data_IF_954621785362
#
_entry.id   IF_954621785362
#
_cell.length_a   1.000
_cell.length_b   1.000
_cell.length_c   1.000
_cell.angle_alpha   90.00
_cell.angle_beta   90.00
_cell.angle_gamma   90.00
#
_symmetry.space_group_name_H-M   'P 1'
#
loop_
_entity.id
_entity.type
_entity.pdbx_description
1 polymer ?
#
# COMPACT_ATOMS: atom_id res chain seq x y z
N UNK A 1 48.17 4.61 -1.58
CA UNK A 1 48.34 5.67 -2.07
C UNK A 1 47.76 5.54 -4.15
N UNK A 2 46.34 5.75 -4.73
CA UNK A 2 46.17 5.82 -5.39
C UNK A 2 44.56 6.11 -5.61
N UNK A 3 44.70 7.74 -6.52
CA UNK A 3 43.56 8.59 -6.45
C UNK A 3 42.70 8.25 -7.54
N UNK A 4 41.88 8.56 -7.50
CA UNK A 4 40.52 8.66 -8.35
C UNK A 4 39.37 9.20 -7.90
N UNK A 5 39.37 10.97 -8.19
CA UNK A 5 38.37 11.77 -9.31
C UNK A 5 37.17 11.50 -8.68
N UNK A 6 36.09 11.93 -8.68
CA UNK A 6 35.83 13.04 -8.62
C UNK A 6 35.29 14.18 -9.67
N UNK A 7 33.58 13.95 -9.85
CA UNK A 7 32.95 14.02 -10.73
C UNK A 7 31.34 13.36 -10.09
N UNK A 8 30.58 14.12 -10.63
CA UNK A 8 29.77 15.19 -11.36
C UNK A 8 28.79 15.41 -10.57
N UNK A 9 28.29 16.37 -9.87
CA UNK A 9 27.40 17.20 -9.51
C UNK A 9 25.97 17.45 -10.43
N UNK A 10 25.42 16.99 -10.18
CA UNK A 10 23.70 17.67 -11.10
C UNK A 10 23.01 17.94 -10.40
N UNK A 11 22.86 19.04 -10.26
CA UNK A 11 21.70 20.11 -9.88
C UNK A 11 20.60 19.71 -10.40
N UNK A 12 19.39 19.26 -9.78
CA UNK A 12 18.27 18.82 -10.34
C UNK A 12 17.50 20.21 -9.49
N UNK A 13 17.06 21.07 -10.14
CA UNK A 13 16.50 22.04 -9.89
C UNK A 13 14.94 22.41 -9.43
N UNK A 14 14.82 22.17 -7.81
CA UNK A 14 13.69 22.09 -7.22
C UNK A 14 12.49 22.82 -8.06
N UNK A 15 11.43 22.95 -8.70
CA UNK A 15 10.61 24.05 -8.92
C UNK A 15 9.41 24.32 -7.96
N UNK A 16 9.44 25.63 -7.26
CA UNK A 16 8.50 25.26 -5.86
C UNK A 16 7.07 25.56 -6.24
N UNK A 17 6.23 25.05 -5.71
CA UNK A 17 4.80 24.77 -5.01
C UNK A 17 4.00 25.84 -5.75
N UNK A 18 3.06 25.30 -6.25
CA UNK A 18 1.57 25.60 -6.65
C UNK A 18 0.86 24.98 -5.75
N UNK A 19 0.31 25.51 -4.57
CA UNK A 19 -0.58 25.51 -3.51
C UNK A 19 -1.78 26.08 -4.74
N UNK A 20 -2.79 25.07 -4.61
CA UNK A 20 -4.37 25.34 -4.68
C UNK A 20 -4.69 24.19 -3.46
N UNK A 21 -5.38 25.23 -2.55
CA UNK A 21 -6.35 24.82 -1.55
C UNK A 21 -7.76 25.02 -2.16
N UNK A 22 -8.36 23.84 -2.50
CA UNK A 22 -9.52 23.97 -2.64
C UNK A 22 -10.26 22.46 -1.92
N UNK A 23 -10.79 23.26 -0.33
CA UNK A 23 -11.62 22.19 0.60
C UNK A 23 -12.87 22.56 -0.67
N UNK A 24 -13.59 21.40 -0.70
CA UNK A 24 -15.08 21.10 -1.29
C UNK A 24 -15.59 20.11 -0.39
N UNK A 25 -16.02 20.84 0.93
CA UNK A 25 -16.65 19.37 1.30
C UNK A 25 -18.21 19.20 1.01
N UNK A 26 -18.43 17.68 0.39
CA UNK A 26 -19.35 17.07 -0.31
C UNK A 26 -19.55 16.26 0.58
N UNK A 27 -19.97 15.91 1.60
CA UNK A 27 -20.99 15.26 2.33
C UNK A 27 -21.86 14.71 1.90
N UNK A 28 -21.97 13.94 1.09
CA UNK A 28 -23.25 13.30 0.13
C UNK A 28 -22.85 11.76 0.33
N UNK A 29 -23.78 11.99 2.10
CA UNK A 29 -24.27 10.72 2.92
C UNK A 29 -25.61 10.34 2.01
N UNK A 30 -25.09 9.60 0.59
CA UNK A 30 -25.86 9.25 0.02
C UNK A 30 -26.60 7.21 0.69
N UNK A 31 -27.44 7.45 1.83
CA UNK A 31 -28.44 6.43 2.18
C UNK A 31 -28.72 5.76 1.00
N UNK A 32 -27.94 4.65 0.32
CA UNK A 32 -27.63 4.04 -0.76
C UNK A 32 -28.42 2.82 0.02
N UNK A 33 -29.66 2.38 0.14
CA UNK A 33 -30.34 1.28 0.50
C UNK A 33 -30.21 0.24 -0.66
N UNK A 34 -29.21 -0.75 -0.20
CA UNK A 34 -28.27 -1.69 -0.88
C UNK A 34 -29.55 -2.21 -1.09
N UNK A 35 -30.63 -2.78 -1.96
CA UNK A 35 -31.34 -4.07 -1.84
C UNK A 35 -30.06 -5.36 -2.54
N UNK A 36 -30.13 -5.77 -1.27
CA UNK A 36 -29.27 -7.00 -1.64
C UNK A 36 -29.36 -7.76 -2.72
N UNK A 37 -28.88 -7.62 -3.53
CA UNK A 37 -28.53 -8.26 -4.61
C UNK A 37 -28.28 -9.64 -4.51
N UNK A 38 -28.62 -10.84 -3.69
CA UNK A 38 -28.59 -11.93 -3.81
C UNK A 38 -27.73 -12.48 -5.35
N UNK A 39 -26.91 -12.42 -5.47
CA UNK A 39 -25.67 -13.25 -6.41
C UNK A 39 -25.78 -14.10 -6.07
N UNK A 40 -26.78 -14.73 -6.98
CA UNK A 40 -27.16 -16.25 -7.07
C UNK A 40 -25.31 -17.03 -7.82
N UNK A 41 -24.80 -17.44 -6.71
CA UNK A 41 -23.19 -17.55 -7.28
C UNK A 41 -23.14 -19.04 -7.37
N UNK A 42 -23.10 -19.51 -8.66
CA UNK A 42 -23.37 -21.19 -9.32
C UNK A 42 -22.02 -21.65 -8.56
N UNK A 43 -23.17 -22.62 -7.93
CA UNK A 43 -21.66 -23.71 -7.56
C UNK A 43 -20.68 -24.17 -8.82
N UNK A 44 -19.07 -23.89 -8.94
CA UNK A 44 -18.40 -24.28 -9.32
C UNK A 44 -18.44 -25.84 -9.68
N UNK A 45 -18.19 -26.24 -10.96
CA UNK A 45 -18.49 -28.04 -11.52
C UNK A 45 -16.99 -28.27 -12.29
N UNK A 46 -16.63 -29.77 -11.78
CA UNK A 46 -15.33 -30.28 -12.05
C UNK A 46 -14.96 -30.23 -13.84
N UNK A 47 -14.27 -30.08 -14.59
CA UNK A 47 -14.49 -30.03 -15.97
C UNK A 47 -14.41 -31.68 -16.41
N UNK A 48 -14.09 -32.33 -15.77
CA UNK A 48 -13.76 -34.06 -15.71
C UNK A 48 -14.63 -34.66 -15.52
N UNK A 49 -15.21 -34.38 -14.50
CA UNK A 49 -16.31 -35.74 -14.14
C UNK A 49 -17.62 -34.76 -13.38
N UNK A 50 -17.55 -33.32 -13.60
CA UNK A 50 -18.79 -32.44 -13.85
C UNK A 50 -19.82 -32.95 -12.17
N UNK A 51 -18.58 -33.08 -11.18
CA UNK A 51 -19.02 -33.18 -10.10
C UNK A 51 -19.27 -32.03 -9.48
N UNK A 52 -20.01 -30.94 -8.42
CA UNK A 52 -19.70 -29.75 -8.10
C UNK A 52 -18.35 -29.47 -7.01
N UNK A 53 -17.31 -29.00 -7.21
CA UNK A 53 -16.54 -28.46 -6.76
C UNK A 53 -16.45 -27.35 -5.44
N UNK A 54 -15.24 -27.46 -4.48
CA UNK A 54 -15.54 -27.03 -3.50
C UNK A 54 -14.33 -26.42 -3.06
N UNK A 55 -13.65 -25.84 -2.57
CA UNK A 55 -12.26 -25.73 -1.95
C UNK A 55 -11.48 -26.74 -0.96
N UNK A 56 -10.29 -27.05 -1.01
CA UNK A 56 -9.37 -26.92 -2.21
C UNK A 56 -9.64 -27.56 -3.70
N UNK A 57 -9.56 -26.47 -4.77
CA UNK A 57 -10.05 -27.00 -5.99
C UNK A 57 -8.70 -26.54 -6.65
N UNK A 58 -8.60 -27.46 -8.09
CA UNK A 58 -7.39 -26.88 -9.03
C UNK A 58 -8.12 -25.74 -10.47
N UNK A 59 -7.69 -24.73 -10.59
CA UNK A 59 -8.05 -24.37 -11.60
C UNK A 59 -7.01 -24.11 -12.96
N UNK A 60 -7.44 -24.00 -14.11
CA UNK A 60 -6.66 -23.78 -15.17
C UNK A 60 -6.47 -22.21 -15.96
N UNK A 61 -5.02 -21.82 -15.85
CA UNK A 61 -4.73 -20.44 -15.78
C UNK A 61 -4.84 -19.69 -17.15
N UNK A 62 -4.56 -21.27 -18.14
CA UNK A 62 -4.22 -20.37 -19.31
C UNK A 62 -5.93 -21.08 -20.51
N UNK A 63 -6.89 -21.43 -19.56
CA UNK A 63 -8.13 -21.46 -20.26
C UNK A 63 -9.20 -19.76 -20.44
N UNK A 64 -9.91 -19.73 -21.33
CA UNK A 64 -10.58 -18.70 -21.34
C UNK A 64 -11.78 -18.48 -20.41
N UNK A 65 -12.05 -19.72 -20.25
CA UNK A 65 -13.07 -20.02 -19.16
C UNK A 65 -12.82 -20.75 -18.38
N UNK A 66 -13.50 -20.61 -16.73
CA UNK A 66 -12.86 -20.70 -15.47
C UNK A 66 -13.04 -22.41 -15.24
N UNK A 67 -11.81 -22.96 -15.55
CA UNK A 67 -12.00 -24.57 -15.49
C UNK A 67 -11.39 -24.81 -14.19
N UNK A 68 -12.54 -25.67 -13.58
CA UNK A 68 -12.08 -26.23 -12.26
C UNK A 68 -12.06 -27.83 -12.21
N UNK A 69 -11.17 -28.17 -11.83
CA UNK A 69 -10.88 -30.07 -11.49
C UNK A 69 -10.70 -30.25 -9.86
N UNK A 70 -11.53 -31.21 -9.84
CA UNK A 70 -11.76 -31.64 -8.38
C UNK A 70 -10.10 -32.18 -8.68
N UNK A 71 -9.89 -32.73 -6.69
CA UNK A 71 -9.32 -33.27 -6.43
C UNK A 71 -8.39 -34.64 -7.00
N UNK A 72 -9.78 -35.38 -6.45
CA UNK A 72 -9.39 -37.00 -7.28
C UNK A 72 -9.52 -37.10 -8.63
N UNK A 73 -10.17 -35.83 -9.52
CA UNK A 73 -9.40 -36.00 -11.19
C UNK A 73 -7.75 -35.26 -11.14
N UNK A 74 -7.33 -34.35 -10.45
CA UNK A 74 -6.27 -34.31 -10.23
C UNK A 74 -5.30 -35.14 -10.20
N UNK A 75 -5.56 -36.12 -9.09
CA UNK A 75 -4.92 -37.12 -8.68
C UNK A 75 -4.48 -38.30 -9.33
N UNK A 76 -5.99 -38.71 -10.38
CA UNK A 76 -6.16 -39.32 -10.89
C UNK A 76 -5.10 -39.14 -12.29
N UNK A 77 -5.11 -37.50 -12.68
CA UNK A 77 -4.28 -37.58 -13.84
C UNK A 77 -2.67 -37.61 -13.29
N UNK A 78 -2.23 -37.37 -12.31
CA UNK A 78 -0.76 -37.40 -11.63
C UNK A 78 -0.56 -39.04 -11.80
N UNK A 79 -1.29 -40.23 -11.53
CA UNK A 79 -0.91 -41.10 -11.73
C UNK A 79 -1.23 -41.75 -12.84
N UNK A 80 -1.98 -41.61 -14.21
CA UNK A 80 -2.09 -42.09 -15.40
C UNK A 80 -1.59 -41.53 -16.69
N UNK A 81 -0.74 -40.08 -16.45
CA UNK A 81 -0.26 -39.47 -17.44
C UNK A 81 -0.76 -39.13 -18.35
N UNK A 82 -2.28 -39.53 -18.94
CA UNK A 82 -2.81 -38.70 -19.43
C UNK A 82 -4.50 -38.98 -19.22
N UNK A 83 -5.40 -37.74 -19.41
CA UNK A 83 -6.96 -38.41 -19.56
C UNK A 83 -7.33 -37.74 -20.66
N UNK A 84 -7.98 -38.63 -21.68
CA UNK A 84 -8.74 -38.63 -22.97
C UNK A 84 -9.96 -38.06 -22.60
N UNK A 85 -10.15 -36.39 -22.24
CA UNK A 85 -11.22 -35.91 -22.20
C UNK A 85 -12.11 -36.32 -23.33
N UNK A 86 -12.97 -36.92 -22.67
CA UNK A 86 -13.99 -37.47 -22.97
C UNK A 86 -14.94 -36.38 -23.74
N UNK A 87 -14.01 -35.96 -25.03
CA UNK A 87 -15.23 -35.19 -26.11
C UNK A 87 -16.86 -35.04 -26.06
N UNK A 88 -17.16 -34.19 -24.55
CA UNK A 88 -18.42 -33.68 -25.23
C UNK A 88 -19.29 -32.22 -25.27
N UNK A 89 -17.61 -31.62 -24.84
CA UNK A 89 -17.91 -30.58 -24.97
C UNK A 89 -17.25 -29.61 -26.06
N UNK A 90 -18.38 -28.74 -27.06
CA UNK A 90 -17.80 -27.97 -28.48
C UNK A 90 -16.05 -27.69 -28.28
N UNK A 91 -16.12 -27.89 -29.69
CA UNK A 91 -14.93 -27.83 -30.35
C UNK A 91 -14.46 -26.20 -30.15
N UNK A 92 -14.75 -25.44 -29.75
CA UNK A 92 -13.84 -24.52 -29.56
C UNK A 92 -12.65 -24.02 -28.69
N UNK A 93 -12.61 -24.69 -27.64
CA UNK A 93 -11.84 -24.15 -26.54
C UNK A 93 -11.43 -25.76 -25.42
N UNK A 94 -10.89 -26.28 -26.37
CA UNK A 94 -10.83 -27.94 -25.62
C UNK A 94 -9.43 -27.35 -24.48
N UNK A 95 -9.62 -27.61 -23.08
CA UNK A 95 -9.03 -27.60 -21.91
C UNK A 95 -7.79 -29.35 -22.35
N UNK A 96 -6.35 -28.50 -22.90
CA UNK A 96 -5.67 -29.35 -22.50
C UNK A 96 -4.93 -30.07 -21.77
N UNK A 97 -4.34 -31.35 -21.40
CA UNK A 97 -3.72 -32.05 -20.48
C UNK A 97 -2.44 -31.47 -19.52
N UNK A 98 -1.45 -30.69 -20.69
CA UNK A 98 -0.94 -29.76 -20.41
C UNK A 98 -0.88 -28.53 -19.51
N UNK A 99 -1.83 -27.82 -19.72
CA UNK A 99 -1.93 -26.46 -18.85
C UNK A 99 -1.67 -26.60 -17.50
N UNK A 100 -1.58 -25.54 -17.17
CA UNK A 100 -0.88 -25.42 -15.60
C UNK A 100 -1.85 -24.87 -14.77
N UNK A 101 -2.03 -25.94 -14.05
CA UNK A 101 -2.95 -26.02 -12.78
C UNK A 101 -2.53 -25.42 -11.87
N UNK A 102 -3.19 -23.92 -11.02
CA UNK A 102 -3.33 -24.12 -9.92
C UNK A 102 -3.86 -24.43 -8.37
N UNK A 103 -3.93 -24.72 -7.42
CA UNK A 103 -4.04 -25.56 -6.55
C UNK A 103 -4.62 -24.16 -5.60
N UNK A 104 -6.41 -24.04 -5.57
CA UNK A 104 -7.17 -22.47 -4.86
C UNK A 104 -7.21 -23.16 -3.32
N UNK A 105 -6.71 -22.95 -2.35
CA UNK A 105 -6.82 -23.29 -1.85
C UNK A 105 -7.97 -22.62 -1.12
N UNK A 106 -8.33 -23.41 0.14
CA UNK A 106 -9.52 -22.48 0.90
C UNK A 106 -8.42 -21.56 2.20
N UNK A 107 -8.10 -20.39 1.50
CA UNK A 107 -7.03 -19.78 2.57
C UNK A 107 -8.36 -19.42 3.80
N UNK A 108 -8.32 -20.11 4.76
CA UNK A 108 -8.98 -19.93 6.12
C UNK A 108 -8.67 -18.52 6.68
N UNK A 109 -9.56 -17.93 6.47
CA UNK A 109 -9.53 -16.42 7.35
C UNK A 109 -8.84 -17.45 8.75
N UNK A 110 -7.78 -17.41 9.12
CA UNK A 110 -6.83 -17.52 10.29
C UNK A 110 -7.03 -15.92 10.68
N UNK A 111 -7.38 -15.23 11.93
CA UNK A 111 -7.35 -14.13 12.27
C UNK A 111 -6.64 -13.23 12.13
N UNK A 112 -6.25 -12.73 10.77
CA UNK A 112 -5.20 -12.15 10.27
C UNK A 112 -6.09 -10.58 10.92
N UNK A 113 -7.61 -10.12 10.98
CA UNK A 113 -7.68 -9.25 11.53
C UNK A 113 -7.81 -9.00 12.88
N UNK A 114 -7.00 -10.20 14.10
CA UNK A 114 -6.67 -9.95 15.36
C UNK A 114 -4.94 -9.32 15.25
N UNK A 115 -3.93 -10.14 14.53
CA UNK A 115 -2.85 -9.50 14.01
C UNK A 115 -2.79 -8.15 13.34
N UNK A 116 -3.14 -8.23 12.70
CA UNK A 116 -3.24 -7.07 11.91
C UNK A 116 -3.66 -6.02 12.90
N UNK A 117 -4.84 -6.26 13.72
CA UNK A 117 -5.57 -5.18 14.41
C UNK A 117 -4.19 -5.17 15.73
N UNK A 118 -3.62 -5.76 15.78
CA UNK A 118 -2.28 -5.46 16.86
C UNK A 118 -1.18 -4.67 16.39
N UNK A 119 -0.88 -4.84 15.10
CA UNK A 119 0.35 -4.06 14.12
C UNK A 119 -0.45 -2.58 13.74
N UNK A 120 -1.71 -2.37 13.79
CA UNK A 120 -2.16 -1.22 13.38
C UNK A 120 -2.12 -0.53 14.77
N UNK A 121 -2.47 -0.96 16.17
CA UNK A 121 -2.56 -0.03 17.24
C UNK A 121 -1.08 -0.26 17.38
N UNK A 122 -0.45 -0.98 17.42
CA UNK A 122 1.74 -0.04 17.48
C UNK A 122 1.94 0.35 16.71
N UNK A 123 1.99 1.37 15.54
CA UNK A 123 1.59 1.85 14.42
C UNK A 123 1.31 2.77 14.92
N UNK A 124 -0.26 3.18 14.95
CA UNK A 124 -1.03 4.22 15.78
C UNK A 124 -0.12 4.36 17.34
N UNK A 125 0.30 3.96 18.27
CA UNK A 125 0.91 4.32 19.20
C UNK A 125 2.15 5.05 18.91
N UNK A 126 2.96 4.13 18.03
CA UNK A 126 4.35 4.92 17.62
C UNK A 126 3.96 6.50 17.17
N UNK A 127 3.24 6.75 16.27
CA UNK A 127 2.64 7.97 15.78
C UNK A 127 2.28 8.79 16.24
N UNK A 128 1.70 8.84 17.73
CA UNK A 128 1.12 9.65 18.68
C UNK A 128 2.90 9.35 19.24
N UNK A 129 3.33 8.80 19.82
CA UNK A 129 4.73 9.21 20.41
C UNK A 129 5.92 10.02 19.83
N UNK A 130 5.89 9.44 18.32
CA UNK A 130 6.25 10.64 17.37
C UNK A 130 6.13 11.89 17.23
N UNK A 131 4.92 12.14 17.57
CA UNK A 131 4.31 13.41 17.44
C UNK A 131 4.36 14.37 18.69
N UNK A 132 4.44 13.58 19.43
CA UNK A 132 4.68 14.18 20.74
C UNK A 132 6.24 14.58 20.78
N UNK A 133 6.84 13.77 20.57
CA UNK A 133 8.24 14.19 20.80
C UNK A 133 8.91 15.49 19.56
N UNK A 134 8.40 15.24 18.34
CA UNK A 134 8.17 16.46 17.38
C UNK A 134 7.64 17.90 17.96
N UNK A 135 6.88 17.74 18.57
CA UNK A 135 6.18 19.27 19.01
C UNK A 135 7.77 19.45 20.22
N UNK A 136 7.49 18.58 21.30
CA UNK A 136 8.19 19.34 22.39
C UNK A 136 9.81 19.41 21.49
N UNK A 137 10.34 19.26 20.49
CA UNK A 137 11.43 19.75 20.10
C UNK A 137 11.22 21.18 19.07
N UNK A 138 9.93 21.03 18.72
CA UNK A 138 9.34 22.58 18.17
C UNK A 138 9.80 23.71 19.28
N UNK A 139 8.59 23.05 20.81
CA UNK A 139 8.60 24.34 21.45
C UNK A 139 10.17 24.65 21.86
N UNK A 140 11.43 23.71 22.04
CA UNK A 140 12.59 23.54 22.29
C UNK A 140 12.75 25.17 21.43
N UNK A 141 12.95 24.79 20.07
CA UNK A 141 13.78 25.44 19.04
C UNK A 141 12.93 27.05 19.34
N UNK A 142 11.25 26.92 19.46
CA UNK A 142 10.95 28.10 19.43
C UNK A 142 11.50 28.98 20.79
N UNK A 143 11.89 28.34 21.70
CA UNK A 143 12.43 28.87 23.37
C UNK A 143 13.54 29.24 22.87
N UNK A 144 14.32 28.44 22.24
CA UNK A 144 16.17 28.63 21.76
C UNK A 144 16.00 30.44 20.69
N UNK A 145 15.72 30.18 19.70
CA UNK A 145 15.16 31.32 18.97
C UNK A 145 14.89 32.71 19.62
N UNK A 146 13.41 32.64 20.55
CA UNK A 146 13.02 33.51 21.41
C UNK A 146 14.39 34.40 22.14
N UNK A 147 14.94 33.29 22.67
CA UNK A 147 16.49 34.10 23.21
C UNK A 147 17.24 34.63 22.63
N UNK A 148 17.42 34.31 21.17
CA UNK A 148 18.72 34.52 20.16
C UNK A 148 18.14 35.80 19.80
N UNK A 149 16.43 35.91 19.67
CA UNK A 149 16.29 37.90 19.17
C UNK A 149 16.29 38.70 20.69
N UNK A 150 16.02 38.11 21.58
CA UNK A 150 16.24 38.56 22.72
C UNK A 150 17.92 39.10 22.67
N UNK A 151 19.00 38.35 22.43
CA UNK A 151 19.79 38.50 22.38
C UNK A 151 20.32 39.43 21.08
N UNK A 152 19.84 39.84 20.14
CA UNK A 152 19.93 40.91 18.80
C UNK A 152 19.42 41.71 18.92
N UNK A 153 18.14 42.11 20.02
CA UNK A 153 17.87 43.50 20.22
C UNK A 153 19.07 44.35 20.94
N UNK A 154 19.50 43.55 21.92
CA UNK A 154 20.32 44.07 23.18
C UNK A 154 21.77 44.40 21.92
N UNK A 155 21.97 43.79 21.22
CA UNK A 155 23.07 44.04 20.36
C UNK A 155 22.59 45.26 19.73
N UNK A 156 21.91 44.96 19.24
CA UNK A 156 20.96 46.80 18.20
C UNK A 156 21.07 47.69 19.51
N UNK A 157 20.52 47.70 20.70
CA UNK A 157 20.69 48.75 21.45
C UNK A 157 22.06 49.50 21.94
N UNK A 158 23.35 48.37 21.82
CA UNK A 158 24.58 48.82 21.97
C UNK A 158 25.15 49.15 20.46
N UNK A 159 25.12 49.19 19.37
CA UNK A 159 25.31 49.55 18.39
C UNK A 159 24.97 50.81 18.27
N UNK A 160 23.72 51.32 18.79
CA UNK A 160 23.07 52.66 18.64
C UNK A 160 23.22 53.10 19.73
N UNK A 161 23.70 52.88 20.37
CA UNK A 161 24.36 53.46 21.56
C UNK A 161 25.77 53.88 21.32
N UNK A 162 26.79 53.09 20.34
CA UNK A 162 27.91 53.34 19.49
C UNK A 162 28.28 54.46 18.72
N UNK A 163 27.18 54.51 17.89
CA UNK A 163 26.95 55.22 16.97
C UNK A 163 26.83 56.51 17.24
N UNK A 164 25.72 57.19 18.37
CA UNK A 164 25.82 58.44 18.87
C UNK A 164 26.87 59.41 19.94
N UNK A 165 27.93 58.05 20.49
CA UNK A 165 29.01 58.19 20.72
C UNK A 165 30.12 58.80 19.86
N UNK A 166 30.03 58.20 18.73
CA UNK A 166 30.91 58.47 17.94
C UNK A 166 30.66 60.15 16.55
N UNK A 167 29.17 60.29 16.95
CA UNK A 167 28.66 61.68 16.39
C UNK A 167 29.17 62.92 17.32
N UNK A 168 29.46 62.29 19.05
CA UNK A 168 29.36 63.61 19.82
C UNK A 168 30.81 63.73 19.67
N UNK A 169 31.93 62.85 19.10
CA UNK A 169 33.70 62.90 18.94
C UNK A 169 34.03 63.33 17.77
N UNK A 170 33.24 63.49 17.04
CA UNK A 170 32.94 64.16 15.22
C UNK A 170 32.97 65.49 15.31
#
# INVERSE_FOLDING_TARGET
MRQRDGGNDKDSHLDPESHTDSHSDLNSNSESDSAEEEKNETIPECFSCHTSVSRPCWVCVECVDDIFICESCETGRAENGHYELSSRASRQYAHQWYHVLIQVKEIEHQPLSKELGRRLMILEQRAVEQESAMRQKLESIESTVAKLGEKLEMLGDLEGGLKRLLEKLG
#
